data_IF_976341394298
#
_entry.id   IF_976341394298
#
_cell.length_a   1.000
_cell.length_b   1.000
_cell.length_c   1.000
_cell.angle_alpha   90.00
_cell.angle_beta   90.00
_cell.angle_gamma   90.00
#
_symmetry.space_group_name_H-M   'P 1'
#
loop_
_entity.id
_entity.type
_entity.pdbx_description
1 polymer ?
#
# COMPACT_ATOMS: atom_id res chain seq x y z
N UNK A 1 -8.18 13.85 13.82
CA UNK A 1 -8.14 13.28 12.83
C UNK A 1 -6.36 12.67 13.12
N UNK A 2 -6.64 11.79 13.85
CA UNK A 2 -5.76 11.37 14.64
C UNK A 2 -4.23 11.06 14.03
N UNK A 3 -2.73 11.60 14.05
CA UNK A 3 -1.79 10.74 12.77
C UNK A 3 -1.18 9.55 13.59
N UNK A 4 -1.98 9.24 15.30
CA UNK A 4 -1.12 8.48 16.01
C UNK A 4 -1.81 6.98 15.86
N UNK A 5 -2.58 6.85 14.53
CA UNK A 5 -3.08 5.21 14.56
C UNK A 5 -2.41 4.90 13.29
N UNK A 6 -1.58 5.52 12.74
CA UNK A 6 -0.09 4.59 11.83
C UNK A 6 -0.26 3.70 12.16
N UNK A 7 0.26 2.28 11.60
CA UNK A 7 0.40 1.17 12.19
C UNK A 7 1.89 1.01 12.54
N UNK A 8 2.04 0.42 13.63
CA UNK A 8 3.72 0.94 14.45
C UNK A 8 3.85 1.97 15.52
N UNK A 9 3.23 3.09 15.42
CA UNK A 9 3.32 3.79 16.40
C UNK A 9 2.32 3.30 17.67
N UNK A 10 1.50 2.95 17.47
CA UNK A 10 0.32 2.64 19.19
C UNK A 10 1.54 1.72 19.55
N UNK A 11 1.92 0.28 18.79
CA UNK A 11 2.88 -0.47 19.50
C UNK A 11 4.06 -0.02 20.45
N UNK A 12 4.78 0.76 19.78
CA UNK A 12 5.74 1.59 20.20
C UNK A 12 5.61 2.21 21.49
N UNK A 13 4.56 2.93 21.50
CA UNK A 13 4.43 3.67 22.67
C UNK A 13 3.92 2.54 23.92
N UNK A 14 3.24 1.49 23.35
CA UNK A 14 2.75 0.69 24.51
C UNK A 14 3.65 0.18 24.87
N UNK A 15 4.87 -0.07 24.02
CA UNK A 15 6.49 -0.66 24.50
C UNK A 15 7.34 0.27 25.54
N UNK A 16 6.97 1.64 25.53
CA UNK A 16 7.75 2.63 25.83
C UNK A 16 6.98 3.33 27.27
N UNK A 17 5.59 3.04 27.38
CA UNK A 17 4.79 2.92 28.56
C UNK A 17 4.72 1.16 29.34
N UNK A 18 5.76 0.67 28.95
CA UNK A 18 5.99 -0.32 29.52
C UNK A 18 4.83 -1.44 29.84
N UNK A 19 3.74 -1.43 28.77
CA UNK A 19 3.02 -2.36 28.65
C UNK A 19 3.15 -3.62 27.84
N UNK A 20 3.95 -3.23 27.08
CA UNK A 20 3.92 -4.75 26.09
C UNK A 20 5.87 -4.70 26.23
N UNK A 21 5.96 -6.04 26.21
CA UNK A 21 7.54 -6.09 25.54
C UNK A 21 7.90 -6.03 24.36
N UNK A 22 9.34 -5.53 24.25
CA UNK A 22 9.70 -5.19 22.32
C UNK A 22 9.55 -6.21 21.68
N UNK A 23 9.79 -7.49 21.95
CA UNK A 23 9.34 -8.52 21.15
C UNK A 23 7.74 -8.42 21.04
N UNK A 24 6.84 -7.99 21.82
CA UNK A 24 5.67 -8.26 21.35
C UNK A 24 5.03 -7.06 20.58
N UNK A 25 5.49 -5.93 20.69
CA UNK A 25 5.56 -4.85 20.16
C UNK A 25 5.54 -4.97 18.73
N UNK A 26 7.08 -5.86 18.19
CA UNK A 26 7.40 -6.13 17.05
C UNK A 26 6.64 -7.22 16.35
N UNK A 27 5.98 -7.77 17.33
CA UNK A 27 5.05 -8.99 16.69
C UNK A 27 3.67 -8.50 16.19
N UNK A 28 3.17 -6.95 16.66
CA UNK A 28 1.99 -6.52 16.91
C UNK A 28 2.30 -5.80 15.60
N UNK A 29 3.13 -5.54 15.38
CA UNK A 29 3.29 -4.37 13.95
C UNK A 29 3.27 -5.12 13.15
N UNK A 30 4.28 -6.26 12.95
CA UNK A 30 4.07 -7.00 11.79
C UNK A 30 2.73 -7.48 11.68
N UNK A 31 2.04 -8.17 12.16
CA UNK A 31 0.94 -8.53 12.47
C UNK A 31 -0.33 -7.33 11.75
N UNK A 32 0.10 -6.31 12.51
CA UNK A 32 -1.36 -5.33 11.94
C UNK A 32 -0.43 -4.82 10.47
N UNK A 33 0.45 -4.26 9.79
CA UNK A 33 1.05 -4.00 8.51
C UNK A 33 0.38 -5.22 8.05
N UNK A 34 0.48 -6.70 7.97
CA UNK A 34 -0.34 -7.73 7.22
C UNK A 34 -1.65 -7.16 6.86
N UNK A 35 -2.53 -6.87 7.94
CA UNK A 35 -3.82 -6.81 8.00
C UNK A 35 -4.12 -5.70 7.34
N UNK A 36 -3.13 -4.54 7.52
CA UNK A 36 -3.45 -3.21 6.59
C UNK A 36 -3.34 -3.31 4.77
N UNK A 37 -1.85 -3.93 4.42
CA UNK A 37 -1.65 -4.74 3.27
C UNK A 37 -2.80 -5.19 2.97
N UNK A 38 -4.04 -6.35 3.59
CA UNK A 38 -4.76 -7.31 2.93
C UNK A 38 -6.07 -6.12 2.93
N UNK A 39 -6.14 -5.08 4.15
CA UNK A 39 -7.18 -4.50 3.78
C UNK A 39 -7.04 -3.21 2.36
N UNK A 40 -6.06 -2.76 1.87
CA UNK A 40 -5.50 -2.12 1.28
C UNK A 40 -5.93 -2.76 -0.40
N UNK A 41 -4.82 -4.12 -0.24
CA UNK A 41 -5.80 -5.37 -1.58
C UNK A 41 -7.11 -5.33 -1.35
N UNK A 42 -8.00 -5.68 -0.57
CA UNK A 42 -9.61 -5.52 -0.61
C UNK A 42 -10.15 -4.60 -1.15
N UNK A 43 -9.78 -2.92 -1.03
CA UNK A 43 -10.45 -2.14 -1.29
C UNK A 43 -9.67 -1.81 -3.02
N UNK A 44 -8.68 -1.92 -3.15
CA UNK A 44 -8.22 -2.35 -4.97
C UNK A 44 -8.88 -2.75 -5.50
N UNK A 45 -9.22 -4.10 -4.86
CA UNK A 45 -9.66 -5.27 -6.23
C UNK A 45 -11.22 -4.55 -6.42
N UNK A 46 -11.76 -3.82 -5.26
CA UNK A 46 -13.47 -3.29 -5.63
C UNK A 46 -13.27 -2.67 -7.36
N UNK A 47 -12.38 -1.64 -7.44
CA UNK A 47 -11.98 -1.30 -8.77
C UNK A 47 -11.64 -1.82 -9.77
N UNK A 48 -12.30 -2.04 -11.01
CA UNK A 48 -11.77 -2.96 -12.34
C UNK A 48 -11.25 -1.80 -13.47
N UNK A 49 -10.84 -0.90 -12.91
CA UNK A 49 -9.90 -0.01 -14.02
C UNK A 49 -8.40 -0.13 -13.48
N UNK A 50 -8.29 -0.67 -12.09
CA UNK A 50 -6.77 -0.86 -11.84
C UNK A 50 -6.34 -1.85 -12.60
N UNK A 51 -5.13 -2.01 -13.32
CA UNK A 51 -4.65 -2.55 -14.15
C UNK A 51 -3.42 -3.18 -12.93
N UNK A 52 -3.56 -4.62 -12.52
CA UNK A 52 -2.50 -5.22 -11.97
C UNK A 52 -1.45 -5.43 -12.57
N UNK A 53 0.12 -5.66 -11.82
CA UNK A 53 1.00 -6.07 -12.11
C UNK A 53 2.22 -7.09 -10.75
N UNK A 54 2.76 -7.84 -11.14
CA UNK A 54 3.82 -8.67 -10.54
C UNK A 54 4.64 -7.31 -10.23
N UNK A 55 5.67 -6.90 -9.12
CA UNK A 55 6.77 -6.71 -8.74
C UNK A 55 8.31 -7.16 -9.73
N UNK A 56 8.09 -7.63 -10.45
CA UNK A 56 9.12 -8.59 -11.20
C UNK A 56 9.28 -8.18 -12.86
N UNK A 57 7.58 -7.45 -13.09
CA UNK A 57 7.43 -7.53 -14.20
C UNK A 57 7.58 -6.21 -14.46
N UNK A 58 8.79 -5.12 -14.85
CA UNK A 58 9.70 -4.23 -14.79
C UNK A 58 8.96 -3.91 -16.76
N UNK A 59 9.15 -4.57 -17.62
CA UNK A 59 8.75 -4.53 -19.14
C UNK A 59 7.45 -4.41 -19.46
N UNK A 60 6.72 -5.42 -18.41
CA UNK A 60 5.18 -5.14 -18.64
C UNK A 60 4.63 -3.79 -18.41
N UNK A 61 5.07 -3.40 -17.13
CA UNK A 61 4.31 -1.91 -16.62
C UNK A 61 5.09 -0.77 -17.31
N UNK A 62 6.46 -1.06 -17.86
CA UNK A 62 7.25 0.25 -19.04
C UNK A 62 6.29 -0.19 -20.50
N UNK A 63 5.64 -1.18 -20.84
CA UNK A 63 4.92 -0.90 -22.19
C UNK A 63 3.70 -0.51 -21.94
N UNK A 64 2.78 -0.89 -20.79
CA UNK A 64 1.46 -0.95 -20.03
C UNK A 64 1.52 1.31 -20.26
N UNK A 65 2.63 1.86 -19.40
CA UNK A 65 2.87 3.25 -18.98
C UNK A 65 2.89 3.75 -20.63
N UNK A 66 3.55 3.46 -21.53
CA UNK A 66 3.94 3.66 -22.97
C UNK A 66 2.57 3.80 -23.34
N UNK A 67 2.24 2.60 -23.35
CA UNK A 67 0.56 2.98 -24.06
C UNK A 67 -0.97 4.04 -23.45
N UNK A 68 -0.64 3.89 -22.34
CA UNK A 68 -1.73 5.37 -21.85
C UNK A 68 -0.79 6.38 -22.26
N UNK A 69 0.35 7.36 -22.31
CA UNK A 69 0.99 8.37 -22.44
C UNK A 69 0.98 8.22 -24.28
N UNK A 70 0.42 7.34 -25.30
CA UNK A 70 0.68 7.39 -26.55
C UNK A 70 -0.27 7.74 -26.76
N UNK A 71 -1.79 7.64 -26.03
CA UNK A 71 -3.20 7.67 -26.06
C UNK A 71 -3.34 9.19 -26.06
N UNK A 72 -2.74 9.84 -25.25
CA UNK A 72 -3.18 10.99 -24.82
C UNK A 72 -2.70 12.06 -25.21
N UNK A 73 -1.58 12.02 -26.33
CA UNK A 73 -1.70 13.20 -27.15
C UNK A 73 -1.94 13.21 -28.58
N UNK A 74 -2.52 12.27 -28.71
CA UNK A 74 -3.46 12.01 -30.10
C UNK A 74 -5.01 12.75 -29.94
N UNK A 75 -5.38 13.53 -29.13
CA UNK A 75 -6.63 14.00 -28.95
C UNK A 75 -7.01 15.18 -28.28
N UNK A 76 -5.71 16.24 -29.00
CA UNK A 76 -6.00 17.84 -28.89
C UNK A 76 -6.42 18.18 -30.30
N UNK A 77 -6.80 17.98 -31.19
CA UNK A 77 -7.15 18.39 -32.34
C UNK A 77 -8.55 17.98 -32.73
N UNK A 78 -9.55 18.29 -32.01
CA UNK A 78 -11.11 18.25 -32.37
C UNK A 78 -11.81 18.87 -31.63
#
# INVERSE_FOLDING_TARGET
>A
MNALQTVGYAEIFDYLDRKLSLEKAAELIKKNTRQYAKRQMTWFKKDKEIKWFSPSQFTQIESYLISITATDFTDEHR
#
